data_IF_896305462165
#
_entry.id   IF_896305462165
#
_cell.length_a   1.000
_cell.length_b   1.000
_cell.length_c   1.000
_cell.angle_alpha   90.00
_cell.angle_beta   90.00
_cell.angle_gamma   90.00
#
_symmetry.space_group_name_H-M   'P 1'
#
loop_
_entity.id
_entity.type
_entity.pdbx_description
1 polymer ?
#
# COMPACT_ATOMS: atom_id res chain seq x y z
N UNK A 1 14.02 -6.69 -10.59
CA UNK A 1 13.33 -6.85 -10.08
C UNK A 1 11.54 -6.49 -11.30
N UNK A 2 10.33 -7.42 -10.86
CA UNK A 2 9.46 -6.65 -12.04
C UNK A 2 8.49 -6.06 -10.78
N UNK A 3 8.39 -4.88 -10.88
CA UNK A 3 7.56 -3.84 -10.04
C UNK A 3 6.32 -3.86 -9.99
N UNK A 4 5.96 -3.74 -11.34
CA UNK A 4 4.59 -3.53 -11.76
C UNK A 4 3.69 -5.13 -11.87
N UNK A 5 4.21 -6.28 -11.86
CA UNK A 5 4.02 -7.56 -11.68
C UNK A 5 4.08 -7.82 -10.26
N UNK A 6 4.22 -7.29 -9.34
CA UNK A 6 4.66 -7.03 -7.75
C UNK A 6 2.94 -7.14 -7.61
N UNK A 7 3.04 -5.44 -7.63
CA UNK A 7 1.50 -4.69 -7.25
C UNK A 7 0.46 -5.08 -7.90
N UNK A 8 0.30 -5.57 -9.14
CA UNK A 8 -0.85 -6.37 -9.72
C UNK A 8 -0.94 -7.92 -8.92
N UNK A 9 0.09 -8.15 -8.46
CA UNK A 9 -0.15 -9.42 -7.51
C UNK A 9 -0.69 -9.36 -6.21
N UNK A 10 -0.20 -8.28 -5.63
CA UNK A 10 -1.12 -7.24 -4.05
C UNK A 10 -2.41 -6.98 -4.52
N UNK A 11 -2.59 -5.95 -5.40
CA UNK A 11 -4.01 -6.18 -5.80
C UNK A 11 -4.99 -7.00 -5.98
N UNK A 12 -4.34 -8.43 -6.85
CA UNK A 12 -5.39 -9.34 -6.83
C UNK A 12 -5.47 -10.11 -5.69
N UNK A 13 -4.32 -10.47 -4.40
CA UNK A 13 -4.32 -11.33 -3.64
C UNK A 13 -5.08 -10.21 -2.43
N UNK A 14 -5.25 -8.73 -2.41
CA UNK A 14 -5.98 -8.38 -1.91
C UNK A 14 -7.52 -7.87 -2.05
N UNK A 15 -7.58 -7.64 -3.30
CA UNK A 15 -9.58 -8.63 -3.68
C UNK A 15 -9.68 -9.68 -3.25
N UNK A 16 -8.98 -10.73 -3.48
CA UNK A 16 -9.25 -12.53 -3.10
C UNK A 16 -10.15 -12.79 -1.93
N UNK A 17 -8.88 -12.10 -0.84
CA UNK A 17 -9.09 -11.53 0.60
C UNK A 17 -10.14 -10.76 0.60
N UNK A 18 -11.13 -9.51 0.19
CA UNK A 18 -11.71 -8.69 0.49
C UNK A 18 -13.06 -9.95 0.01
N UNK A 19 -12.92 -10.69 -0.79
CA UNK A 19 -13.73 -11.66 -1.66
C UNK A 19 -14.50 -12.97 -0.63
N UNK A 20 -13.79 -12.80 0.35
CA UNK A 20 -13.86 -13.86 1.96
C UNK A 20 -14.75 -13.35 2.57
N UNK A 21 -15.29 -11.83 2.52
CA UNK A 21 -16.75 -10.86 3.01
C UNK A 21 -17.45 -11.90 3.66
N UNK A 22 -17.89 -11.65 4.84
CA UNK A 22 -19.28 -12.07 5.44
C UNK A 22 -19.79 -11.37 6.53
N UNK A 23 -20.66 -11.55 6.87
CA UNK A 23 -21.39 -11.09 7.80
C UNK A 23 -21.65 -11.84 9.21
N UNK A 24 -21.21 -11.88 10.46
CA UNK A 24 -21.40 -12.58 11.60
C UNK A 24 -22.76 -12.52 12.24
N UNK A 25 -23.51 -13.95 12.84
CA UNK A 25 -24.69 -14.01 13.44
C UNK A 25 -24.22 -12.44 14.45
N UNK A 26 -25.26 -11.79 14.57
CA UNK A 26 -26.07 -10.83 15.46
C UNK A 26 -24.60 -9.66 14.83
N UNK A 27 -24.06 -9.45 14.07
CA UNK A 27 -23.25 -8.64 13.27
C UNK A 27 -23.98 -7.55 12.24
N UNK A 28 -23.75 -6.40 12.55
CA UNK A 28 -24.14 -5.58 11.61
C UNK A 28 -22.86 -4.85 10.47
N UNK A 29 -21.44 -5.01 10.67
CA UNK A 29 -20.38 -5.28 10.14
C UNK A 29 -20.05 -6.23 9.08
N UNK A 30 -19.57 -6.20 7.89
CA UNK A 30 -18.28 -6.99 7.57
C UNK A 30 -17.39 -7.62 8.15
N UNK A 31 -16.94 -9.09 8.29
CA UNK A 31 -16.01 -8.67 8.26
C UNK A 31 -15.14 -10.27 7.82
N UNK A 32 -13.94 -10.51 7.37
CA UNK A 32 -12.92 -11.41 6.12
C UNK A 32 -12.21 -12.64 6.90
N UNK A 33 -12.06 -13.16 5.79
CA UNK A 33 -10.94 -14.60 6.11
C UNK A 33 -9.76 -14.30 5.19
N UNK A 34 -9.01 -13.24 5.71
CA UNK A 34 -7.83 -13.10 4.85
C UNK A 34 -6.83 -14.23 5.06
N UNK A 35 -5.95 -14.31 3.85
CA UNK A 35 -5.13 -15.19 3.65
C UNK A 35 -4.07 -14.68 3.42
N UNK A 36 -3.61 -13.14 3.00
CA UNK A 36 -2.09 -12.38 2.39
C UNK A 36 -2.82 -10.99 2.97
N UNK A 37 -3.76 -10.57 3.20
CA UNK A 37 -3.58 -9.18 4.19
C UNK A 37 -4.53 -9.07 5.01
N UNK A 38 -3.45 -9.70 6.22
CA UNK A 38 -4.91 -10.06 7.54
C UNK A 38 -4.73 -8.60 8.28
N UNK A 39 -4.25 -7.18 7.65
CA UNK A 39 -4.15 -6.12 8.18
C UNK A 39 -5.54 -5.55 7.11
N UNK A 40 -6.50 -6.31 6.70
CA UNK A 40 -7.86 -5.92 6.04
C UNK A 40 -8.67 -5.39 6.28
N UNK A 41 -9.30 -5.27 7.12
CA UNK A 41 -10.38 -4.56 8.05
C UNK A 41 -9.53 -3.20 8.59
N UNK A 42 -8.27 -2.91 8.98
CA UNK A 42 -7.84 -1.93 9.07
C UNK A 42 -7.52 -0.72 7.66
N UNK A 43 -7.56 -1.60 6.70
CA UNK A 43 -7.37 -0.76 5.32
C UNK A 43 -8.60 -0.33 4.75
N UNK A 44 -9.65 -1.09 4.68
CA UNK A 44 -11.24 -0.87 4.62
C UNK A 44 -11.69 0.38 5.25
N UNK A 45 -11.46 0.44 6.69
CA UNK A 45 -11.61 1.35 7.47
C UNK A 45 -10.71 2.60 7.13
N UNK A 46 -9.60 2.67 6.88
CA UNK A 46 -8.58 3.87 6.48
C UNK A 46 -8.86 4.55 5.35
N UNK A 47 -9.54 3.76 4.34
CA UNK A 47 -9.63 3.97 3.44
C UNK A 47 -10.89 4.39 2.71
N UNK A 48 -12.21 4.49 4.02
CA UNK A 48 -13.44 4.41 3.52
C UNK A 48 -13.87 3.40 2.45
N UNK A 49 -13.52 2.25 2.61
CA UNK A 49 -14.07 1.47 1.21
C UNK A 49 -15.52 1.21 1.38
N UNK A 50 -15.88 1.69 0.16
CA UNK A 50 -17.82 1.19 -0.04
C UNK A 50 -17.56 -0.28 -0.19
N UNK A 51 -17.64 -1.25 0.79
CA UNK A 51 -17.87 -2.62 0.89
C UNK A 51 -19.10 -3.26 -0.18
N UNK A 52 -19.94 -2.67 -0.53
CA UNK A 52 -20.87 -3.11 -1.63
C UNK A 52 -20.78 -2.76 -2.76
N UNK A 53 -19.74 -1.51 -3.28
CA UNK A 53 -19.09 -1.49 -4.46
C UNK A 53 -17.87 -1.82 -4.66
N UNK A 54 -17.37 -2.82 -4.26
CA UNK A 54 -15.71 -2.99 -4.69
C UNK A 54 -15.27 -4.03 -5.74
N UNK A 55 -14.37 -3.65 -6.37
CA UNK A 55 -13.79 -4.44 -7.46
C UNK A 55 -12.02 -4.63 -7.38
N UNK A 56 -11.70 -5.60 -8.34
CA UNK A 56 -10.49 -5.44 -8.76
C UNK A 56 -9.48 -3.96 -9.28
N UNK A 57 -10.07 -3.19 -9.72
CA UNK A 57 -9.47 -1.72 -10.17
C UNK A 57 -9.41 -1.09 -8.71
N UNK A 58 -10.40 -1.03 -7.66
CA UNK A 58 -10.55 -0.10 -6.39
C UNK A 58 -9.50 -0.50 -5.57
N UNK A 59 -9.31 -2.15 -5.99
CA UNK A 59 -7.82 -2.36 -5.28
C UNK A 59 -6.66 -2.28 -5.69
N UNK A 60 -6.80 -2.49 -7.19
CA UNK A 60 -5.08 -1.73 -7.38
C UNK A 60 -4.94 -0.10 -7.25
N UNK A 61 -6.14 0.84 -7.40
CA UNK A 61 -5.62 2.24 -6.82
C UNK A 61 -4.97 2.09 -5.14
N UNK A 62 -6.21 1.15 -4.15
CA UNK A 62 -5.94 0.73 -2.61
C UNK A 62 -3.96 0.56 -2.67
N UNK A 63 -3.66 -0.29 -3.87
CA UNK A 63 -2.00 -0.78 -3.40
C UNK A 63 -1.19 0.38 -4.15
N UNK A 64 -2.34 1.35 -4.96
CA UNK A 64 -1.11 2.54 -5.32
C UNK A 64 -0.94 3.29 -4.34
N UNK A 65 -1.80 3.34 -3.89
CA UNK A 65 -1.75 4.36 -2.33
C UNK A 65 -1.35 4.06 -1.38
N UNK A 66 -1.56 3.00 -1.29
CA UNK A 66 -0.26 1.73 -0.03
C UNK A 66 1.39 2.41 -0.66
N UNK A 67 1.52 2.33 -1.99
CA UNK A 67 2.96 2.28 -2.58
C UNK A 67 3.11 4.19 -2.48
N UNK A 68 2.47 5.07 -2.12
CA UNK A 68 3.04 6.43 -2.53
C UNK A 68 2.22 7.42 -3.27
N UNK A 69 1.54 6.54 -4.35
CA UNK A 69 1.39 6.91 -5.26
C UNK A 69 -0.37 7.74 -5.23
N UNK A 70 -0.90 8.55 -6.04
CA UNK A 70 -2.13 8.87 -6.08
C UNK A 70 -3.77 8.15 -6.67
N UNK A 71 -2.69 6.90 -7.59
CA UNK A 71 -3.68 6.30 -8.13
C UNK A 71 -2.79 5.05 -9.13
N UNK A 72 -3.73 4.14 -9.54
CA UNK A 72 -3.17 3.49 -10.54
C UNK A 72 -2.31 3.80 -11.51
N UNK A 73 -2.95 5.09 -11.83
CA UNK A 73 -1.98 4.85 -13.70
C UNK A 73 -0.94 5.97 -13.37
N UNK A 74 -0.76 6.33 -11.86
CA UNK A 74 0.68 7.26 -11.43
C UNK A 74 1.64 5.89 -11.56
N UNK A 75 1.16 5.37 -10.76
CA UNK A 75 2.35 3.87 -10.11
C UNK A 75 2.42 3.15 -11.74
N UNK A 76 1.64 3.08 -12.84
CA UNK A 76 2.18 2.21 -13.92
C UNK A 76 3.41 2.62 -14.60
N UNK A 77 3.53 4.42 -14.76
CA UNK A 77 3.98 5.26 -15.38
C UNK A 77 5.55 5.54 -14.47
N UNK A 78 5.34 5.43 -13.29
CA UNK A 78 5.99 5.95 -12.48
C UNK A 78 7.61 5.29 -12.69
N UNK A 79 9.11 5.83 -12.39
CA UNK A 79 10.17 4.76 -13.08
C UNK A 79 10.45 4.32 -11.48
N UNK A 80 11.51 2.97 -11.77
CA UNK A 80 12.10 2.07 -10.87
C UNK A 80 12.42 2.29 -9.75
N UNK A 81 12.86 3.72 -9.37
CA UNK A 81 13.36 4.17 -8.15
C UNK A 81 11.67 4.24 -7.23
N UNK A 82 10.90 5.02 -7.60
CA UNK A 82 9.54 5.37 -7.14
C UNK A 82 9.27 4.28 -6.83
N UNK A 83 9.05 2.67 -7.90
CA UNK A 83 8.45 1.91 -7.72
C UNK A 83 9.11 0.84 -6.32
N UNK A 84 10.69 0.81 -6.84
CA UNK A 84 11.01 0.75 -5.08
C UNK A 84 11.04 0.98 -4.02
N UNK A 85 10.35 1.82 -3.63
CA UNK A 85 9.93 2.50 -2.85
C UNK A 85 8.99 2.08 -2.50
N UNK A 86 7.92 2.04 -3.33
CA UNK A 86 6.78 2.05 -2.78
C UNK A 86 6.59 0.53 -2.95
N UNK A 87 7.52 -0.59 -3.17
CA UNK A 87 7.66 -1.90 -2.82
C UNK A 87 7.83 -2.02 -1.51
N UNK A 88 8.68 -0.88 -0.63
CA UNK A 88 9.20 -1.40 0.81
C UNK A 88 8.06 -0.90 1.09
N UNK A 89 7.29 0.35 0.99
CA UNK A 89 6.47 0.84 1.42
C UNK A 89 5.20 -0.33 2.12
N UNK A 90 4.94 -1.06 0.72
CA UNK A 90 3.60 -2.06 0.95
C UNK A 90 4.30 -3.59 1.35
N UNK A 91 5.37 -3.69 1.38
CA UNK A 91 5.94 -5.00 2.30
C UNK A 91 5.76 -4.50 3.83
N UNK A 92 5.93 -3.43 4.32
CA UNK A 92 5.90 -2.68 5.81
C UNK A 92 4.82 -2.25 6.02
N UNK A 93 3.92 -2.34 5.62
CA UNK A 93 2.40 -1.49 5.79
C UNK A 93 2.18 -1.53 7.08
N UNK A 94 2.44 -2.60 7.81
CA UNK A 94 1.83 -3.09 9.08
C UNK A 94 2.62 -2.15 10.02
N UNK A 95 3.65 -1.75 9.60
CA UNK A 95 4.11 -0.59 10.94
C UNK A 95 3.98 0.55 10.60
N UNK A 96 3.06 1.37 9.72
CA UNK A 96 2.60 2.63 9.17
C UNK A 96 3.84 3.34 9.13
N UNK A 97 4.47 2.63 7.87
CA UNK A 97 5.82 3.24 7.32
C UNK A 97 5.48 4.26 6.06
N UNK A 98 4.48 3.66 5.59
CA UNK A 98 3.48 5.16 4.49
C UNK A 98 4.02 6.23 5.58
N UNK A 99 3.07 6.26 6.97
CA UNK A 99 2.67 7.77 7.06
C UNK A 99 3.93 7.92 7.79
N UNK A 100 5.19 7.35 8.51
CA UNK A 100 6.32 7.59 8.81
C UNK A 100 7.29 8.55 7.97
N UNK A 101 7.17 7.96 6.67
CA UNK A 101 7.59 8.27 5.51
C UNK A 101 7.37 9.70 4.74
N UNK A 102 5.76 9.62 4.83
CA UNK A 102 5.25 10.64 4.28
C UNK A 102 5.15 11.99 5.19
N UNK A 103 5.44 11.70 6.33
CA UNK A 103 6.09 12.99 7.61
C UNK A 103 7.21 13.14 7.23
N UNK A 104 8.72 12.20 7.34
CA UNK A 104 9.49 12.52 6.99
C UNK A 104 10.20 13.19 5.90
N UNK A 105 9.65 12.79 4.89
CA UNK A 105 9.77 13.54 3.18
C UNK A 105 9.15 15.32 3.57
N UNK A 106 7.80 15.22 4.41
CA UNK A 106 7.92 16.51 4.57
C UNK A 106 8.65 17.23 5.31
N UNK A 107 8.99 17.16 6.42
CA UNK A 107 9.88 17.30 7.75
C UNK A 107 11.45 17.77 6.99
N UNK A 108 12.52 17.12 6.22
CA UNK A 108 13.32 16.90 5.77
C UNK A 108 13.51 17.77 4.26
N UNK A 109 11.86 17.93 4.08
CA UNK A 109 11.94 19.04 2.44
C UNK A 109 12.27 18.09 1.21
N UNK A 110 12.50 16.73 1.33
CA UNK A 110 12.35 16.05 0.57
C UNK A 110 12.29 15.96 -0.75
N UNK A 111 11.62 17.18 -1.19
CA UNK A 111 11.05 17.66 -2.50
C UNK A 111 11.96 18.10 -3.50
N UNK A 112 13.11 18.93 -3.08
CA UNK A 112 14.44 19.29 -3.78
C UNK A 112 15.38 17.92 -4.31
N UNK A 113 14.84 16.89 -3.91
CA UNK A 113 15.81 15.26 -4.06
C UNK A 113 15.12 14.80 -5.11
N UNK A 114 15.87 14.53 -6.27
CA UNK A 114 15.31 13.20 -7.27
C UNK A 114 14.82 12.37 -6.78
N UNK A 115 14.15 11.17 -7.31
CA UNK A 115 13.75 10.03 -6.95
C UNK A 115 14.82 9.14 -6.59
N UNK A 116 16.14 9.05 -7.31
CA UNK A 116 17.23 7.95 -6.35
C UNK A 116 17.47 8.65 -5.47
N UNK A 117 17.80 9.94 -4.73
CA UNK A 117 18.29 10.38 -3.66
C UNK A 117 16.59 10.40 -2.59
N UNK A 118 15.93 10.50 -3.04
CA UNK A 118 14.45 9.84 -1.96
C UNK A 118 14.60 8.17 -1.59
N UNK A 119 14.93 7.64 -2.58
CA UNK A 119 15.18 6.03 -2.01
C UNK A 119 16.76 6.06 -1.45
N UNK A 120 17.47 6.35 -1.48
CA UNK A 120 18.90 6.04 -0.83
C UNK A 120 18.48 6.97 0.79
N UNK A 121 17.92 7.86 0.74
CA UNK A 121 17.41 8.52 2.31
C UNK A 121 16.46 7.34 2.79
N UNK A 122 15.51 6.99 1.85
CA UNK A 122 14.37 6.33 2.46
C UNK A 122 15.64 4.73 3.29
N UNK A 123 15.95 4.22 2.13
CA UNK A 123 16.69 2.79 2.56
C UNK A 123 17.88 3.11 3.32
N UNK A 124 18.35 4.33 3.79
CA UNK A 124 19.13 4.47 4.92
C UNK A 124 18.84 4.42 6.49
N UNK A 125 17.44 5.24 6.34
CA UNK A 125 17.16 5.80 7.57
C UNK A 125 15.72 4.88 8.46
N UNK A 126 14.99 4.18 7.44
CA UNK A 126 13.83 3.68 7.15
C UNK A 126 14.80 1.54 7.39
N UNK A 127 15.44 1.40 6.48
CA UNK A 127 15.55 -0.05 6.29
C UNK A 127 16.80 -0.80 6.84
N UNK A 128 17.95 0.35 7.06
CA UNK A 128 19.07 -0.29 7.95
C UNK A 128 19.17 -0.66 9.10
N UNK A 129 17.95 -0.30 10.15
CA UNK A 129 17.85 -0.99 11.16
C UNK A 129 17.11 -2.19 11.43
N UNK A 130 16.34 -2.80 10.27
CA UNK A 130 15.08 -3.83 10.08
C UNK A 130 16.07 -5.30 9.89
N UNK A 131 17.03 -5.20 11.06
CA UNK A 131 17.46 -6.65 10.70
C UNK A 131 16.94 -7.94 12.16
#
# INVERSE_FOLDING_TARGET
MNYIHYFKSQAKKFYKDFQTQYIAENDYIYSYNPKFWHDIDDIILSFNIDENDFSLMKAQHIIANLANFKNWHELVHANDCQLELGYYLVEHRENNLLDEWQWYERYAKLERFDDEGKLDIFKHIFLKNVN
#
